data_IF_619017461341
#
_entry.id   IF_619017461341
#
_cell.length_a   1.000
_cell.length_b   1.000
_cell.length_c   1.000
_cell.angle_alpha   90.00
_cell.angle_beta   90.00
_cell.angle_gamma   90.00
#
_symmetry.space_group_name_H-M   'P 1'
#
loop_
_entity.id
_entity.type
_entity.pdbx_description
1 polymer ?
#
# COMPACT_ATOMS: atom_id res chain seq x y z
N UNK A 1 64.20 29.68 2.37
CA UNK A 1 63.93 29.94 3.91
C UNK A 1 62.46 28.81 3.66
N UNK A 2 62.64 27.32 3.49
CA UNK A 2 61.63 26.03 3.88
C UNK A 2 62.68 25.11 4.36
N UNK A 3 62.35 24.59 5.68
CA UNK A 3 63.33 22.91 5.85
C UNK A 3 62.21 21.96 4.90
N UNK A 4 62.68 21.07 4.19
CA UNK A 4 63.90 20.75 3.92
C UNK A 4 64.34 19.88 4.79
N UNK A 5 64.37 18.48 4.76
CA UNK A 5 64.73 17.74 3.01
C UNK A 5 64.02 15.74 3.91
N UNK A 6 63.96 15.12 2.92
CA UNK A 6 64.65 14.78 1.30
C UNK A 6 63.75 14.15 0.68
N UNK A 7 64.29 13.92 -0.23
CA UNK A 7 64.21 12.40 -1.23
C UNK A 7 64.15 10.94 -0.76
N UNK A 8 63.64 9.86 -1.54
CA UNK A 8 63.56 9.21 -3.32
C UNK A 8 62.65 8.92 -4.01
N UNK A 9 63.02 9.19 -5.20
CA UNK A 9 62.30 8.30 -6.57
C UNK A 9 62.21 6.82 -6.27
N UNK A 10 60.62 6.35 -6.92
CA UNK A 10 60.84 5.24 -7.88
C UNK A 10 59.24 5.32 -8.97
N UNK A 11 59.65 5.30 -10.23
CA UNK A 11 58.71 5.50 -11.34
C UNK A 11 59.03 3.82 -12.47
N UNK A 12 58.21 3.89 -13.26
CA UNK A 12 58.15 2.70 -14.50
C UNK A 12 58.06 1.28 -13.56
N UNK A 13 57.38 0.33 -14.24
CA UNK A 13 56.77 -0.44 -15.40
C UNK A 13 55.71 -0.66 -15.96
N UNK A 14 55.52 -0.34 -17.24
CA UNK A 14 55.15 -1.65 -18.65
C UNK A 14 54.22 -2.51 -17.36
N UNK A 15 52.68 -2.60 -18.37
CA UNK A 15 52.11 -4.17 -19.42
C UNK A 15 51.40 -3.32 -19.99
N UNK A 16 51.07 -3.73 -21.27
CA UNK A 16 50.25 -4.13 -22.29
C UNK A 16 50.31 -5.22 -22.68
N UNK A 17 49.75 -6.26 -22.96
CA UNK A 17 49.28 -7.40 -23.69
C UNK A 17 48.07 -6.94 -24.33
N UNK A 18 47.51 -7.41 -25.86
CA UNK A 18 46.84 -7.58 -26.91
C UNK A 18 46.13 -8.60 -26.98
N UNK A 19 44.85 -9.04 -27.69
CA UNK A 19 44.22 -10.10 -28.40
C UNK A 19 44.91 -11.38 -28.85
N UNK A 20 44.76 -12.62 -28.46
CA UNK A 20 44.27 -13.18 -29.95
C UNK A 20 43.45 -14.15 -29.90
N UNK A 21 42.92 -14.11 -30.76
CA UNK A 21 41.08 -14.96 -30.74
C UNK A 21 41.26 -15.27 -32.41
N UNK A 22 41.58 -17.04 -32.61
CA UNK A 22 41.25 -17.60 -33.93
C UNK A 22 41.60 -18.65 -33.29
N UNK A 23 40.41 -20.01 -33.89
CA UNK A 23 40.93 -21.49 -34.57
C UNK A 23 39.96 -21.71 -35.26
N UNK A 24 40.24 -21.63 -36.38
CA UNK A 24 38.62 -22.57 -37.39
C UNK A 24 38.89 -23.84 -37.47
N UNK A 25 38.32 -25.14 -37.79
CA UNK A 25 37.40 -24.86 -39.08
C UNK A 25 37.17 -26.32 -38.95
N UNK A 26 36.17 -26.96 -40.42
CA UNK A 26 35.59 -27.77 -40.47
C UNK A 26 33.71 -28.22 -40.27
N UNK A 27 33.02 -28.79 -40.81
CA UNK A 27 33.30 -29.08 -42.53
C UNK A 27 31.63 -28.71 -43.06
N UNK A 28 31.94 -28.46 -44.44
CA UNK A 28 30.43 -28.38 -45.39
C UNK A 28 29.85 -29.69 -45.87
N UNK A 29 28.58 -29.61 -45.78
CA UNK A 29 28.13 -30.99 -46.34
C UNK A 29 26.67 -29.99 -47.55
N UNK A 30 26.24 -30.08 -48.22
CA UNK A 30 25.07 -30.02 -48.76
C UNK A 30 24.60 -31.01 -49.07
N UNK A 31 22.93 -31.04 -48.70
CA UNK A 31 22.31 -31.74 -49.17
C UNK A 31 20.36 -30.64 -49.85
N UNK A 32 20.35 -30.46 -50.74
CA UNK A 32 18.99 -30.14 -50.62
C UNK A 32 17.63 -30.94 -50.83
N UNK A 33 17.23 -30.72 -50.01
CA UNK A 33 15.46 -31.77 -50.18
C UNK A 33 14.16 -30.19 -49.99
N UNK A 34 13.43 -30.00 -50.78
CA UNK A 34 12.27 -29.64 -50.38
C UNK A 34 11.44 -29.86 -49.10
N UNK A 35 11.25 -28.81 -48.29
CA UNK A 35 9.56 -29.07 -47.92
C UNK A 35 8.87 -27.89 -47.90
N UNK A 36 7.88 -27.81 -47.92
CA UNK A 36 6.68 -26.75 -47.73
C UNK A 36 6.79 -26.05 -46.38
N UNK A 37 6.65 -24.71 -46.12
CA UNK A 37 6.75 -23.77 -45.65
C UNK A 37 5.11 -23.82 -45.15
N UNK A 38 4.04 -24.55 -44.00
CA UNK A 38 3.50 -23.78 -43.67
C UNK A 38 3.01 -22.58 -43.06
N UNK A 39 1.81 -21.91 -43.50
CA UNK A 39 1.70 -20.12 -43.04
C UNK A 39 1.77 -20.53 -41.16
N UNK A 40 2.42 -19.61 -40.37
CA UNK A 40 2.37 -19.20 -39.10
C UNK A 40 0.79 -19.40 -38.52
N UNK A 41 0.43 -20.10 -37.92
CA UNK A 41 -1.04 -20.47 -36.86
C UNK A 41 -0.65 -19.71 -36.14
N UNK A 42 -2.21 -18.88 -35.95
CA UNK A 42 -2.42 -17.81 -34.59
C UNK A 42 -2.16 -18.64 -33.40
N UNK A 43 -1.02 -18.15 -32.72
CA UNK A 43 -1.23 -19.08 -30.80
C UNK A 43 -2.26 -18.70 -30.38
N UNK A 44 -3.61 -19.67 -29.93
CA UNK A 44 -4.79 -19.27 -29.37
C UNK A 44 -3.90 -19.12 -28.26
N UNK A 45 -4.39 -18.08 -27.28
CA UNK A 45 -3.93 -17.93 -25.76
C UNK A 45 -4.31 -18.82 -25.00
N UNK A 46 -2.96 -19.48 -24.51
CA UNK A 46 -3.29 -20.83 -23.17
C UNK A 46 -4.18 -20.14 -22.07
N UNK A 47 -4.86 -20.27 -21.87
CA UNK A 47 -5.66 -20.10 -20.70
C UNK A 47 -5.03 -20.86 -20.02
N UNK A 48 -4.18 -20.32 -18.74
CA UNK A 48 -3.49 -21.10 -17.63
C UNK A 48 -4.57 -21.66 -16.75
N UNK A 49 -4.54 -23.07 -16.39
CA UNK A 49 -5.02 -23.84 -15.38
C UNK A 49 -4.66 -23.11 -14.27
N UNK A 50 -5.50 -23.21 -13.29
CA UNK A 50 -5.30 -22.88 -11.72
C UNK A 50 -4.14 -24.20 -11.28
N UNK A 51 -3.18 -22.97 -10.34
CA UNK A 51 -2.31 -24.30 -9.81
C UNK A 51 -2.89 -25.43 -9.14
N UNK A 52 -2.48 -26.65 -8.96
CA UNK A 52 -2.80 -27.44 -8.62
C UNK A 52 -2.21 -27.50 -6.90
N UNK A 53 -1.09 -26.74 -6.64
CA UNK A 53 -0.47 -26.58 -5.16
C UNK A 53 -1.58 -26.02 -4.28
N UNK A 54 -2.10 -24.29 -5.14
CA UNK A 54 -2.77 -23.17 -4.45
C UNK A 54 -4.15 -24.55 -3.90
N UNK A 55 -4.81 -25.51 -4.48
CA UNK A 55 -5.88 -26.01 -3.56
C UNK A 55 -5.52 -26.59 -2.76
N UNK A 56 -4.50 -26.66 -2.24
CA UNK A 56 -3.99 -28.27 -1.39
C UNK A 56 -3.89 -27.04 -0.03
N UNK A 57 -2.94 -26.25 -0.33
CA UNK A 57 -2.59 -25.22 1.09
C UNK A 57 -3.59 -24.54 1.79
N UNK A 58 -5.03 -24.18 1.46
CA UNK A 58 -6.02 -24.22 2.66
C UNK A 58 -6.15 -22.70 3.18
N UNK A 59 -5.16 -21.79 2.52
CA UNK A 59 -5.91 -20.32 2.70
C UNK A 59 -7.04 -19.76 1.60
N UNK A 60 -8.21 -20.07 2.51
CA UNK A 60 -9.22 -19.99 1.88
C UNK A 60 -9.31 -18.01 1.58
N UNK A 61 -8.88 -18.02 0.48
CA UNK A 61 -9.08 -16.40 -0.52
C UNK A 61 -10.20 -15.67 0.13
N UNK A 62 -10.20 -14.73 0.42
CA UNK A 62 -11.03 -13.62 1.35
C UNK A 62 -12.13 -13.39 0.06
N UNK A 63 -13.27 -14.23 -0.04
CA UNK A 63 -14.81 -14.01 -0.06
C UNK A 63 -14.91 -12.32 -1.12
N UNK A 64 -14.92 -12.33 -2.48
CA UNK A 64 -14.55 -11.46 -3.05
C UNK A 64 -15.80 -9.86 -2.59
N UNK A 65 -14.86 -9.22 -2.10
CA UNK A 65 -15.38 -7.79 -1.04
C UNK A 65 -15.21 -7.79 -0.08
N UNK A 66 -14.57 -9.13 0.91
CA UNK A 66 -13.89 -8.79 2.14
C UNK A 66 -12.63 -8.70 2.45
N UNK A 67 -11.95 -7.55 2.99
CA UNK A 67 -10.97 -7.48 3.63
C UNK A 67 -10.44 -8.65 4.37
N UNK A 68 -8.87 -8.79 4.40
CA UNK A 68 -8.00 -9.12 5.45
C UNK A 68 -8.41 -8.55 6.20
N UNK A 69 -8.56 -9.02 7.87
CA UNK A 69 -8.75 -8.19 9.31
C UNK A 69 -7.00 -7.98 9.23
N UNK A 70 -6.89 -6.77 10.10
CA UNK A 70 -5.63 -6.56 10.69
C UNK A 70 -5.03 -7.56 11.60
N UNK A 71 -3.86 -8.34 11.52
CA UNK A 71 -3.62 -9.38 12.63
C UNK A 71 -2.54 -8.15 13.61
N UNK A 72 -1.29 -8.64 14.45
CA UNK A 72 -0.66 -8.22 14.93
C UNK A 72 0.17 -7.39 14.63
N UNK A 73 0.13 -6.03 14.90
CA UNK A 73 1.16 -5.27 14.47
C UNK A 73 1.75 -4.19 15.44
N UNK A 74 3.15 -3.48 14.70
CA UNK A 74 3.93 -3.13 15.65
C UNK A 74 3.67 -1.21 15.65
N UNK A 75 3.35 -1.16 17.06
CA UNK A 75 3.43 0.16 17.06
C UNK A 75 4.65 0.96 18.03
N UNK A 76 4.85 2.07 17.46
CA UNK A 76 6.35 2.81 18.26
C UNK A 76 6.33 4.37 18.55
N UNK A 77 6.77 4.84 18.83
CA UNK A 77 6.87 6.25 19.20
C UNK A 77 5.63 6.71 20.13
N UNK A 78 6.12 8.39 20.24
CA UNK A 78 4.60 9.32 21.31
C UNK A 78 5.73 10.63 20.80
N UNK A 79 5.72 10.95 19.54
CA UNK A 79 6.72 11.76 19.24
C UNK A 79 5.82 13.57 19.57
N UNK A 80 6.21 14.12 20.29
CA UNK A 80 5.58 15.46 20.20
C UNK A 80 5.65 16.51 18.63
N UNK A 81 6.70 15.98 17.88
CA UNK A 81 7.30 16.82 17.01
C UNK A 81 6.89 15.55 15.89
N UNK A 82 6.06 16.08 14.75
CA UNK A 82 5.49 15.34 13.06
C UNK A 82 7.06 14.86 12.79
N UNK A 83 7.81 15.74 12.84
CA UNK A 83 8.99 15.00 11.59
C UNK A 83 9.62 13.84 12.23
N UNK A 84 9.56 13.44 13.44
CA UNK A 84 10.20 12.60 14.00
C UNK A 84 9.33 11.21 13.96
N UNK A 85 7.97 11.11 14.01
CA UNK A 85 7.22 10.46 13.36
C UNK A 85 7.16 10.28 11.50
N UNK A 86 7.60 10.95 10.78
CA UNK A 86 7.74 11.00 9.57
C UNK A 86 9.19 10.44 9.04
N UNK A 87 10.37 10.54 9.57
CA UNK A 87 11.37 10.56 9.78
C UNK A 87 11.94 8.40 9.79
N UNK A 88 11.14 8.17 11.02
CA UNK A 88 10.64 6.68 11.58
C UNK A 88 10.01 6.02 10.25
N UNK A 89 8.75 6.51 9.93
CA UNK A 89 8.01 5.97 9.16
C UNK A 89 8.91 5.17 7.63
N UNK A 90 9.09 6.75 6.98
CA UNK A 90 10.40 6.54 6.02
C UNK A 90 11.84 5.61 6.36
N UNK A 91 12.02 5.80 7.53
CA UNK A 91 12.91 4.77 8.15
C UNK A 91 12.91 3.03 7.92
N UNK A 92 11.56 2.88 8.56
CA UNK A 92 10.49 1.10 8.45
C UNK A 92 10.26 1.21 6.83
N UNK A 93 9.64 2.04 6.02
CA UNK A 93 9.58 1.71 4.57
C UNK A 93 10.86 1.10 3.96
N UNK A 94 12.02 1.76 4.13
CA UNK A 94 12.97 1.67 3.24
C UNK A 94 13.51 -0.27 3.94
N UNK A 95 13.17 -0.65 5.25
CA UNK A 95 13.14 -2.07 5.37
C UNK A 95 12.04 -3.00 5.16
N UNK A 96 11.16 -2.45 4.45
CA UNK A 96 10.01 -3.17 3.40
C UNK A 96 8.96 -3.36 4.56
N UNK A 97 8.54 -2.66 5.64
CA UNK A 97 7.37 -2.56 6.70
C UNK A 97 6.78 -1.45 5.92
N UNK A 98 5.35 -1.97 5.97
CA UNK A 98 4.03 -0.93 5.33
C UNK A 98 4.09 -0.75 6.63
N UNK A 99 4.22 0.60 6.61
CA UNK A 99 4.18 1.73 8.44
C UNK A 99 3.35 3.28 7.59
N UNK A 100 2.34 3.40 8.58
CA UNK A 100 1.79 4.54 8.41
C UNK A 100 1.65 5.44 10.46
N UNK A 101 1.54 6.34 10.08
CA UNK A 101 1.71 7.13 11.41
C UNK A 101 0.76 7.92 11.70
N UNK A 102 0.13 8.12 12.98
CA UNK A 102 -1.57 8.70 13.08
C UNK A 102 -0.81 9.52 14.58
N UNK A 103 -1.46 11.12 14.67
CA UNK A 103 -1.97 11.76 15.88
C UNK A 103 -2.90 11.02 16.45
N UNK A 104 -2.51 10.80 17.84
CA UNK A 104 -3.37 10.05 18.76
C UNK A 104 -4.06 10.89 19.57
N UNK A 105 -5.05 10.54 20.35
CA UNK A 105 -6.11 11.55 21.44
C UNK A 105 -5.21 12.28 22.10
N UNK A 106 -4.18 11.69 22.61
CA UNK A 106 -3.23 12.08 23.33
C UNK A 106 -2.71 13.49 23.15
N UNK A 107 -2.51 13.51 21.52
CA UNK A 107 -2.20 14.69 20.59
C UNK A 107 -0.84 14.32 20.15
N UNK A 108 -0.04 12.92 21.01
CA UNK A 108 1.25 12.55 20.21
C UNK A 108 0.97 11.75 18.55
N UNK A 109 2.25 11.81 18.00
CA UNK A 109 2.56 10.99 17.14
C UNK A 109 2.62 9.50 17.43
N UNK A 110 2.25 8.62 16.29
CA UNK A 110 2.25 6.72 17.26
C UNK A 110 2.46 6.40 15.29
N UNK A 111 3.66 5.66 15.26
CA UNK A 111 4.36 4.96 14.27
C UNK A 111 3.60 3.48 14.22
N UNK A 112 2.79 2.63 13.52
CA UNK A 112 2.12 1.49 13.21
C UNK A 112 2.65 1.10 11.59
N UNK A 113 3.06 -0.60 12.06
CA UNK A 113 3.64 -1.11 11.11
C UNK A 113 3.42 -2.86 11.10
N UNK A 114 3.53 -3.23 10.58
CA UNK A 114 3.15 -5.00 10.17
C UNK A 114 1.84 -5.19 10.30
N UNK A 115 1.74 -6.35 10.29
CA UNK A 115 0.86 -7.50 10.20
C UNK A 115 0.62 -8.99 10.07
N UNK A 116 1.24 -9.04 11.41
CA UNK A 116 1.93 -10.51 11.49
C UNK A 116 0.44 -11.82 12.17
N UNK A 117 0.68 -12.86 11.96
CA UNK A 117 -0.11 -13.74 12.18
C UNK A 117 -0.25 -14.06 13.64
N UNK A 118 0.95 -13.77 14.13
CA UNK A 118 1.12 -13.84 15.79
C UNK A 118 2.03 -12.80 16.25
N UNK A 119 1.93 -13.08 17.96
CA UNK A 119 2.32 -12.31 19.06
C UNK A 119 3.98 -12.15 18.74
N UNK A 120 4.17 -13.26 18.50
CA UNK A 120 5.89 -14.18 18.01
C UNK A 120 6.31 -13.41 16.64
N UNK A 121 5.61 -13.71 16.06
CA UNK A 121 6.43 -12.59 14.97
C UNK A 121 6.17 -11.52 14.50
N UNK A 122 5.63 -11.08 14.91
CA UNK A 122 5.63 -9.66 15.36
C UNK A 122 6.10 -8.87 16.46
N UNK A 123 6.98 -9.58 17.56
CA UNK A 123 7.64 -9.31 18.90
C UNK A 123 9.26 -9.59 18.00
N UNK A 124 9.46 -10.56 17.53
CA UNK A 124 10.67 -10.91 16.38
C UNK A 124 11.21 -9.69 15.41
N UNK A 125 10.00 -9.50 14.67
CA UNK A 125 10.51 -8.29 13.99
C UNK A 125 11.00 -7.03 14.47
N UNK A 126 10.12 -6.83 15.22
CA UNK A 126 10.15 -5.64 16.29
C UNK A 126 11.74 -5.75 17.35
N UNK A 127 12.26 -7.00 17.29
CA UNK A 127 13.24 -6.80 18.37
C UNK A 127 14.25 -6.74 17.65
N UNK A 128 14.15 -7.47 15.95
CA UNK A 128 15.03 -7.17 14.95
C UNK A 128 15.39 -5.76 14.27
N UNK A 129 14.60 -5.25 14.56
CA UNK A 129 14.26 -3.48 14.28
C UNK A 129 14.81 -2.56 15.38
N UNK A 130 14.90 -3.33 16.47
CA UNK A 130 14.92 -2.66 18.19
C UNK A 130 16.53 -2.83 18.31
N UNK A 131 17.45 -4.09 17.52
CA UNK A 131 18.64 -4.34 17.69
C UNK A 131 19.65 -3.69 16.79
N UNK A 132 18.87 -3.27 15.64
CA UNK A 132 19.18 -2.67 14.15
C UNK A 132 19.37 -0.91 15.04
N UNK A 133 19.02 -0.36 15.69
CA UNK A 133 18.48 1.03 16.01
C UNK A 133 17.23 1.99 15.34
N UNK A 134 16.71 1.12 14.86
CA UNK A 134 15.90 1.80 13.68
C UNK A 134 14.18 2.07 14.54
N UNK A 135 14.15 1.50 15.89
CA UNK A 135 13.02 1.64 16.29
C UNK A 135 13.82 1.68 17.82
N UNK A 136 12.26 2.68 19.29
CA UNK A 136 12.78 2.76 20.21
C UNK A 136 12.03 1.31 20.67
N UNK A 137 11.47 1.96 22.05
CA UNK A 137 10.25 1.15 22.69
C UNK A 137 8.91 0.81 21.54
N UNK A 138 8.27 -0.09 22.05
CA UNK A 138 7.76 -0.40 20.72
C UNK A 138 6.19 -0.78 21.64
N UNK A 139 4.95 -1.32 21.51
CA UNK A 139 3.82 -1.82 21.97
C UNK A 139 3.72 -2.85 20.75
N UNK A 140 3.26 -4.18 20.87
CA UNK A 140 2.16 -4.98 19.96
C UNK A 140 0.76 -5.20 20.12
N UNK A 141 0.47 -4.19 19.12
CA UNK A 141 -1.30 -4.11 19.24
C UNK A 141 -1.80 -5.19 18.51
N UNK A 142 -2.57 -6.23 19.58
CA UNK A 142 -3.20 -7.26 19.44
C UNK A 142 -4.90 -6.47 17.95
N UNK A 143 -4.73 -8.31 17.19
CA UNK A 143 -6.27 -7.77 16.66
C UNK A 143 -7.31 -7.50 17.76
N UNK A 144 -7.53 -8.17 18.66
CA UNK A 144 -8.67 -8.07 19.55
C UNK A 144 -8.62 -6.93 19.84
N UNK A 145 -8.05 -5.81 19.46
CA UNK A 145 -8.22 -4.41 20.21
C UNK A 145 -8.80 -3.88 19.11
N UNK A 146 -9.40 -4.03 18.14
CA UNK A 146 -9.24 -3.29 16.62
C UNK A 146 -11.20 -3.33 16.92
N UNK A 147 -11.25 -1.83 16.14
CA UNK A 147 -13.04 -1.34 16.40
C UNK A 147 -14.04 -2.87 15.88
N UNK A 148 -12.95 -3.45 14.77
CA UNK A 148 -14.23 -4.85 13.93
C UNK A 148 -13.75 -6.00 14.72
N UNK A 149 -13.41 -6.13 15.35
CA UNK A 149 -12.51 -7.46 16.26
C UNK A 149 -13.53 -7.09 17.53
N UNK A 150 -13.30 -6.18 18.10
CA UNK A 150 -14.35 -5.40 19.78
C UNK A 150 -16.22 -5.82 18.85
N UNK A 151 -16.42 -5.24 17.62
CA UNK A 151 -17.87 -4.89 17.30
C UNK A 151 -18.15 -6.28 17.05
N UNK A 152 -17.66 -7.45 16.44
CA UNK A 152 -17.75 -8.63 16.45
C UNK A 152 -17.95 -9.26 17.42
N UNK A 153 -17.27 -9.85 18.19
CA UNK A 153 -17.19 -10.05 19.92
C UNK A 153 -18.00 -9.99 20.89
N UNK A 154 -18.69 -8.26 20.82
CA UNK A 154 -19.54 -7.93 21.31
C UNK A 154 -21.24 -7.97 20.76
N UNK A 155 -21.06 -8.06 19.92
CA UNK A 155 -22.07 -7.61 18.86
C UNK A 155 -22.89 -6.25 19.18
N UNK A 156 -22.26 -5.42 19.77
CA UNK A 156 -22.49 -4.14 20.04
C UNK A 156 -21.53 -3.04 19.17
N UNK A 157 -22.51 -1.49 18.69
CA UNK A 157 -21.67 -0.54 18.32
C UNK A 157 -21.86 -1.22 16.36
N UNK A 158 -21.36 -0.31 15.79
CA UNK A 158 -21.75 -0.17 14.20
C UNK A 158 -20.37 0.16 13.53
N UNK A 159 -19.88 -1.08 12.95
CA UNK A 159 -18.43 -0.48 12.15
C UNK A 159 -18.39 -0.17 11.09
N UNK A 160 -19.36 0.78 10.62
CA UNK A 160 -20.19 1.72 9.55
C UNK A 160 -19.87 2.97 10.51
N UNK A 161 -19.98 3.06 11.04
CA UNK A 161 -20.11 4.56 12.00
C UNK A 161 -18.61 4.48 12.20
N UNK A 162 -17.71 3.70 13.40
CA UNK A 162 -16.35 4.16 13.53
C UNK A 162 -15.35 4.23 12.05
N UNK A 163 -15.85 3.36 11.10
CA UNK A 163 -14.98 3.93 10.04
C UNK A 163 -15.32 5.85 9.53
N UNK A 164 -16.45 6.25 9.58
CA UNK A 164 -16.92 7.81 9.23
C UNK A 164 -16.18 8.56 10.45
N UNK A 165 -16.25 7.82 11.52
CA UNK A 165 -16.11 8.36 12.77
C UNK A 165 -14.51 8.86 12.54
N UNK A 166 -13.90 7.97 12.62
CA UNK A 166 -12.37 7.63 11.97
C UNK A 166 -11.78 8.80 10.99
N UNK A 167 -12.51 8.77 9.90
CA UNK A 167 -12.51 9.58 8.55
C UNK A 167 -12.64 11.23 8.98
N UNK A 168 -14.06 11.64 10.20
CA UNK A 168 -14.07 12.65 10.71
C UNK A 168 -13.04 13.11 10.80
N UNK A 169 -12.26 12.64 11.73
CA UNK A 169 -11.44 13.33 12.79
C UNK A 169 -10.00 13.90 11.77
N UNK A 170 -9.83 13.41 10.85
CA UNK A 170 -9.26 14.10 9.51
C UNK A 170 -9.64 14.84 8.64
N UNK A 171 -10.83 16.10 8.96
CA UNK A 171 -11.22 16.78 8.54
C UNK A 171 -10.08 18.18 8.52
N UNK A 172 -10.22 18.91 7.52
CA UNK A 172 -8.95 20.10 7.52
C UNK A 172 -7.90 20.08 7.40
N UNK A 173 -7.32 18.96 7.38
CA UNK A 173 -5.68 18.06 7.22
C UNK A 173 -5.43 18.72 5.51
N UNK A 174 -4.66 19.18 5.69
CA UNK A 174 -3.51 19.07 4.04
C UNK A 174 -3.71 17.90 2.81
N UNK A 175 -3.97 17.98 1.77
CA UNK A 175 -3.48 17.11 0.50
C UNK A 175 -2.12 16.82 0.70
N UNK A 176 -1.77 15.63 0.62
CA UNK A 176 -0.09 15.30 -0.06
C UNK A 176 -0.29 14.39 -0.94
N UNK A 177 0.48 14.29 -2.01
CA UNK A 177 0.71 12.97 -2.57
C UNK A 177 1.60 12.38 -1.87
N UNK A 178 0.96 10.98 -1.59
CA UNK A 178 1.59 9.89 -0.95
C UNK A 178 1.64 9.95 0.71
N UNK A 179 0.71 10.93 0.82
CA UNK A 179 0.32 11.19 1.99
C UNK A 179 -0.78 10.66 3.01
N UNK A 180 -0.47 9.95 4.01
CA UNK A 180 -1.35 8.98 5.17
C UNK A 180 -1.51 9.15 6.60
N UNK A 181 -1.37 10.51 6.88
CA UNK A 181 -1.35 10.83 8.31
C UNK A 181 -1.95 12.50 8.46
N UNK A 182 -2.26 12.79 10.27
CA UNK A 182 -3.54 13.85 10.07
C UNK A 182 -2.54 15.44 9.89
N UNK A 183 -1.70 15.26 9.48
CA UNK A 183 0.03 16.13 10.25
C UNK A 183 0.70 16.60 8.57
N UNK A 184 1.26 15.94 7.85
CA UNK A 184 2.02 15.88 6.68
C UNK A 184 0.82 16.26 5.82
N UNK A 185 -0.40 15.18 5.77
CA UNK A 185 -1.69 15.17 4.85
C UNK A 185 -2.08 14.02 4.58
N UNK A 186 -3.03 13.75 3.71
CA UNK A 186 -3.18 12.42 3.12
C UNK A 186 -3.74 12.72 1.38
N UNK A 187 -3.25 11.83 0.60
CA UNK A 187 -3.80 11.15 -0.45
C UNK A 187 -4.74 11.16 -0.33
N UNK A 188 -6.04 10.98 -1.49
CA UNK A 188 -7.18 10.35 -1.59
C UNK A 188 -7.40 8.86 -0.95
N UNK A 189 -6.40 8.05 -1.06
CA UNK A 189 -6.72 6.34 -1.09
C UNK A 189 -5.58 6.69 0.41
N UNK A 190 -4.87 6.95 0.67
CA UNK A 190 -3.77 7.12 2.22
C UNK A 190 -5.44 7.58 3.40
N UNK A 191 -5.87 8.36 3.15
CA UNK A 191 -7.07 8.60 4.24
C UNK A 191 -8.43 7.33 3.92
N UNK A 192 -8.12 7.01 3.35
CA UNK A 192 -9.48 5.65 3.34
C UNK A 192 -8.48 4.37 3.73
N UNK A 193 -7.25 4.46 3.59
CA UNK A 193 -6.50 3.12 3.95
C UNK A 193 -5.91 2.66 5.74
N UNK A 194 -5.95 4.57 5.82
CA UNK A 194 -5.70 4.68 7.53
C UNK A 194 -6.91 4.28 8.60
N UNK A 195 -7.94 5.44 7.61
CA UNK A 195 -8.91 5.02 8.44
C UNK A 195 -9.27 3.77 8.44
N UNK A 196 -9.93 2.54 7.50
CA UNK A 196 -9.78 1.17 7.74
C UNK A 196 -8.95 0.40 8.23
N UNK A 197 -7.55 0.95 8.35
CA UNK A 197 -6.80 0.11 9.14
C UNK A 197 -7.19 0.24 10.56
N UNK A 198 -6.74 1.57 11.01
CA UNK A 198 -7.09 1.87 12.10
C UNK A 198 -8.00 1.25 13.36
N UNK A 199 -9.14 0.54 12.38
CA UNK A 199 -10.38 0.28 12.55
C UNK A 199 -9.98 -1.38 12.32
N UNK A 200 -9.20 -1.85 12.23
CA UNK A 200 -8.74 -3.29 12.39
C UNK A 200 -9.12 -4.08 10.45
N UNK A 201 -9.19 -3.52 9.49
CA UNK A 201 -9.09 -3.80 8.06
C UNK A 201 -8.05 -3.45 7.06
N UNK A 202 -7.59 -4.69 6.70
CA UNK A 202 -6.24 -4.43 6.09
C UNK A 202 -6.78 -3.38 4.83
N UNK A 203 -7.24 -3.02 4.22
CA UNK A 203 -7.49 -1.88 3.29
C UNK A 203 -6.59 -1.62 2.61
N UNK A 204 -6.00 -2.00 0.87
CA UNK A 204 -4.78 -1.85 0.18
C UNK A 204 -4.47 -0.15 0.03
N UNK A 205 -2.72 -0.03 -0.25
CA UNK A 205 -2.46 1.54 -0.05
C UNK A 205 -3.12 2.59 -1.34
N UNK A 206 -3.52 1.84 -2.29
CA UNK A 206 -3.49 2.25 -3.50
C UNK A 206 -5.15 2.49 -4.10
N UNK A 207 -5.78 3.28 -4.91
CA UNK A 207 -7.30 3.84 -5.38
C UNK A 207 -7.80 2.73 -5.96
N UNK A 208 -6.70 1.67 -6.66
CA UNK A 208 -7.10 0.97 -8.34
C UNK A 208 -7.01 0.07 -7.35
N UNK A 209 -6.28 0.07 -6.28
CA UNK A 209 -6.29 -1.76 -5.59
C UNK A 209 -7.41 -1.96 -4.73
N UNK A 210 -7.47 -1.01 -3.82
CA UNK A 210 -9.12 -0.27 -3.21
C UNK A 210 -10.28 -1.00 -4.10
N UNK A 211 -10.33 -0.43 -4.96
CA UNK A 211 -11.84 -0.80 -6.34
C UNK A 211 -11.42 -1.89 -6.20
N UNK A 212 -10.61 -2.58 -6.94
CA UNK A 212 -10.19 -4.35 -6.98
C UNK A 212 -10.72 -5.38 -5.96
N UNK A 213 -10.63 -4.40 -4.79
CA UNK A 213 -10.70 -5.51 -3.78
C UNK A 213 -12.05 -5.10 -2.99
N UNK A 214 -12.88 -4.71 -3.25
CA UNK A 214 -14.28 -4.23 -3.10
C UNK A 214 -15.15 -5.21 -3.38
N UNK A 215 -16.30 -5.13 -2.91
CA UNK A 215 -17.84 -5.69 -3.97
C UNK A 215 -18.31 -5.01 -4.16
N UNK A 216 -19.23 -4.54 -5.82
CA UNK A 216 -19.33 -3.55 -6.52
C UNK A 216 -20.99 -2.91 -5.44
N UNK A 217 -21.01 -1.64 -5.31
CA UNK A 217 -22.47 -1.42 -4.82
C UNK A 217 -22.91 -0.60 -5.63
N UNK A 218 -23.91 -0.46 -6.14
CA UNK A 218 -25.18 0.57 -6.72
C UNK A 218 -24.91 1.90 -6.22
N UNK A 219 -25.18 3.21 -6.98
CA UNK A 219 -25.00 4.32 -6.17
C UNK A 219 -26.77 4.35 -4.86
N UNK A 220 -27.56 3.51 -5.43
CA UNK A 220 -28.69 3.46 -4.26
C UNK A 220 -28.27 2.81 -2.95
N UNK A 221 -27.93 1.78 -3.33
CA UNK A 221 -27.19 0.83 -2.22
C UNK A 221 -25.93 1.25 -1.57
N UNK A 222 -25.27 2.29 -1.34
CA UNK A 222 -24.33 2.67 -0.83
C UNK A 222 -24.15 2.95 0.73
N UNK A 223 -23.65 2.41 1.72
CA UNK A 223 -23.66 2.27 3.08
C UNK A 223 -22.94 3.20 3.58
N UNK A 224 -22.98 3.69 4.64
CA UNK A 224 -21.80 4.19 5.60
C UNK A 224 -20.49 3.35 5.81
N UNK A 225 -19.04 4.13 5.49
CA UNK A 225 -17.93 3.86 5.04
C UNK A 225 -17.71 3.31 4.11
N UNK A 226 -18.53 2.58 3.13
CA UNK A 226 -18.58 1.97 1.63
C UNK A 226 -17.40 3.59 1.03
N UNK A 227 -16.32 2.70 0.18
CA UNK A 227 -15.95 3.63 -0.97
C UNK A 227 -16.69 3.54 -2.11
N UNK A 228 -16.23 5.46 -2.62
CA UNK A 228 -16.70 5.92 -4.26
C UNK A 228 -15.34 6.09 -4.16
N UNK A 229 -15.35 5.35 -6.18
CA UNK A 229 -14.44 5.64 -6.84
C UNK A 229 -14.57 6.50 -7.95
N UNK A 230 -13.46 7.40 -8.43
CA UNK A 230 -13.81 8.65 -9.50
C UNK A 230 -12.46 8.78 -10.53
N UNK A 231 -12.76 9.05 -11.74
CA UNK A 231 -12.02 9.40 -12.72
C UNK A 231 -11.37 10.79 -13.22
N UNK A 232 -11.06 11.07 -12.19
CA UNK A 232 -10.97 12.28 -12.08
C UNK A 232 -9.92 13.29 -12.63
N UNK A 233 -9.07 12.60 -13.28
CA UNK A 233 -7.74 12.75 -13.99
C UNK A 233 -8.78 12.43 -15.48
N UNK A 234 -9.87 12.42 -16.01
CA UNK A 234 -10.19 11.54 -17.49
C UNK A 234 -10.46 10.31 -17.48
N UNK A 235 -11.01 9.72 -18.90
CA UNK A 235 -11.06 8.35 -19.28
C UNK A 235 -11.98 7.84 -18.05
N UNK A 236 -11.67 6.43 -18.20
CA UNK A 236 -12.68 5.19 -17.18
C UNK A 236 -11.92 4.63 -15.86
N UNK A 237 -10.31 5.26 -15.91
CA UNK A 237 -9.47 4.80 -15.10
C UNK A 237 -9.74 5.25 -13.44
N UNK A 238 -10.07 4.51 -12.53
CA UNK A 238 -9.38 5.00 -11.06
C UNK A 238 -8.92 5.59 -10.58
N UNK A 239 -9.09 7.31 -10.39
CA UNK A 239 -7.81 8.18 -10.31
C UNK A 239 -7.47 8.96 -8.74
N UNK A 240 -9.56 8.94 -8.42
CA UNK A 240 -9.42 9.16 -7.03
C UNK A 240 -10.83 8.66 -6.19
N UNK A 241 -10.68 8.74 -4.77
CA UNK A 241 -11.32 7.50 -3.78
C UNK A 241 -11.93 8.78 -3.26
N UNK A 242 -13.23 8.20 -2.38
CA UNK A 242 -13.55 8.81 -0.87
C UNK A 242 -14.55 7.79 -0.11
N UNK A 243 -14.45 8.23 1.22
CA UNK A 243 -15.33 6.83 1.99
C UNK A 243 -16.96 7.58 2.05
N UNK A 244 -17.80 7.22 1.43
CA UNK A 244 -19.22 7.30 1.92
C UNK A 244 -19.60 7.57 3.50
N UNK A 245 -20.32 8.25 3.60
CA UNK A 245 -20.82 9.19 5.17
C UNK A 245 -22.49 9.71 5.34
N UNK A 246 -23.16 9.03 4.06
CA UNK A 246 -24.27 9.24 3.97
C UNK A 246 -24.91 10.02 3.13
N UNK A 247 -26.19 10.61 3.05
CA UNK A 247 -26.99 11.26 2.33
C UNK A 247 -25.94 12.02 1.07
N UNK A 248 -25.97 10.99 0.09
CA UNK A 248 -25.34 11.06 -0.64
C UNK A 248 -23.64 12.04 -1.25
N UNK A 249 -23.09 12.02 -0.12
CA UNK A 249 -22.09 12.57 0.55
C UNK A 249 -21.15 11.94 1.12
N UNK A 250 -19.61 12.22 0.78
CA UNK A 250 -18.23 11.46 0.98
C UNK A 250 -17.17 12.11 1.52
N UNK A 251 -16.64 11.65 2.28
CA UNK A 251 -15.01 12.58 2.73
C UNK A 251 -14.25 11.93 1.65
N UNK A 252 -13.04 12.87 1.48
CA UNK A 252 -11.98 12.76 0.81
C UNK A 252 -11.20 13.86 0.76
N UNK A 253 -10.01 13.57 0.59
CA UNK A 253 -8.52 14.26 0.12
C UNK A 253 -8.50 14.31 -1.23
N UNK A 254 -8.81 15.69 -1.46
CA UNK A 254 -9.07 16.09 -3.03
C UNK A 254 -7.98 15.93 -4.05
N UNK A 255 -7.01 17.09 -3.70
CA UNK A 255 -5.79 17.41 -4.26
C UNK A 255 -5.02 18.28 -3.62
N UNK A 256 -3.44 18.66 -4.17
CA UNK A 256 -2.79 20.08 -3.99
C UNK A 256 -3.29 21.01 -3.36
N UNK A 257 -2.98 21.54 -2.64
CA UNK A 257 -3.47 23.17 -2.11
C UNK A 257 -5.04 23.31 -1.95
N UNK A 258 -5.68 22.14 -1.70
CA UNK A 258 -6.66 22.07 -0.90
C UNK A 258 -6.85 20.64 0.53
N UNK A 259 -7.32 20.80 1.22
CA UNK A 259 -7.70 20.04 2.77
C UNK A 259 -8.60 18.63 2.53
N UNK A 260 -8.09 17.86 3.48
CA UNK A 260 -9.68 16.86 3.42
C UNK A 260 -10.98 17.72 4.21
N UNK A 261 -12.31 16.72 3.50
CA UNK A 261 -13.06 17.81 3.83
C UNK A 261 -14.50 16.81 3.32
N UNK A 262 -15.77 17.13 3.28
CA UNK A 262 -17.02 16.31 3.11
C UNK A 262 -17.43 17.13 1.28
N UNK A 263 -17.75 15.72 0.06
CA UNK A 263 -18.34 16.71 -0.73
C UNK A 263 -19.66 15.69 -1.17
N UNK A 264 -20.29 16.08 -2.03
CA UNK A 264 -21.30 15.56 -2.46
C UNK A 264 -21.31 14.90 -3.79
N UNK A 265 -21.92 13.69 -4.01
CA UNK A 265 -21.86 12.64 -5.32
C UNK A 265 -23.10 13.51 -6.46
N UNK A 266 -23.98 14.60 -6.11
CA UNK A 266 -24.74 15.14 -6.62
C UNK A 266 -23.92 16.05 -7.51
N UNK A 267 -22.67 16.50 -7.18
CA UNK A 267 -21.88 17.79 -7.62
C UNK A 267 -21.46 17.33 -9.10
N UNK A 268 -21.55 18.41 -10.36
CA UNK A 268 -21.45 18.04 -11.49
C UNK A 268 -20.17 17.27 -12.02
N UNK A 269 -19.09 17.91 -11.34
CA UNK A 269 -17.69 16.93 -11.44
C UNK A 269 -17.91 15.82 -11.20
N UNK A 270 -18.12 15.41 -9.76
CA UNK A 270 -18.16 14.33 -9.14
C UNK A 270 -19.41 13.00 -9.51
N UNK A 271 -20.40 13.79 -10.33
CA UNK A 271 -21.55 13.23 -11.29
C UNK A 271 -20.68 12.76 -12.31
N UNK A 272 -19.95 13.79 -12.82
CA UNK A 272 -19.57 13.10 -14.35
C UNK A 272 -18.52 12.44 -14.10
N UNK A 273 -17.75 12.49 -13.25
CA UNK A 273 -16.08 11.35 -12.90
C UNK A 273 -16.65 10.20 -12.11
N UNK A 274 -17.51 9.68 -11.91
CA UNK A 274 -18.41 8.44 -11.13
C UNK A 274 -17.91 7.37 -11.43
N UNK A 275 -17.18 6.45 -11.00
CA UNK A 275 -16.84 4.93 -11.97
C UNK A 275 -17.55 3.96 -10.81
N UNK A 276 -17.97 4.06 -10.02
CA UNK A 276 -18.54 3.42 -8.58
C UNK A 276 -18.36 3.22 -7.45
N UNK A 277 -19.01 2.58 -6.76
CA UNK A 277 -18.69 2.44 -5.29
C UNK A 277 -18.55 0.96 -5.02
N UNK A 278 -17.73 0.78 -3.83
CA UNK A 278 -17.52 -0.55 -3.38
C UNK A 278 -17.37 -0.57 -1.77
N UNK A 279 -18.01 -1.92 -1.50
CA UNK A 279 -18.24 -2.43 0.10
C UNK A 279 -17.35 -2.98 0.43
N UNK A 280 -16.69 -3.29 1.34
CA UNK A 280 -15.80 -4.34 2.08
C UNK A 280 -16.42 -5.17 3.84
N UNK A 281 -17.84 -4.53 3.60
CA UNK A 281 -18.32 -5.32 5.12
C UNK A 281 -19.37 -6.17 3.75
N UNK A 282 -19.02 -7.65 4.76
CA UNK A 282 -20.89 -8.28 4.39
C UNK A 282 -21.84 -8.40 5.40
N UNK A 283 -22.64 -7.81 4.56
CA UNK A 283 -24.34 -8.61 6.17
C UNK A 283 -24.31 -7.57 7.46
N UNK A 284 -23.79 -6.27 7.05
CA UNK A 284 -24.98 -5.35 8.15
C UNK A 284 -25.29 -4.06 7.05
#
# INVERSE_FOLDING_TARGET
MRYADDFISFVQSCLPLRSICSLLLSILFIFHLCSCAPSPRVATPVVATPDPIAAILGTAEPLPGALLKMGFSIQVGAFSELDNAVRLERSLAQHRADAYYFRHESGLYKVRFGNHKSYVEAQKEAESLRSQGIIGRYFIVIPENYAAAKIQRSGQGDLRTELVATAQRFLGVPYRWGGEDRNNGFDCSGLTMVSYRLNGLNLPRNSRMQHRAGRAVTKSNLKKGDLVFFATQGGTRVTHVGMYVGDGKFIHAPRTGKTVRVASLSNSFFKKTYVGGRSYLSGQ
#
